data_IF_638109901129
#
_entry.id   IF_638109901129
#
_cell.length_a   1.000
_cell.length_b   1.000
_cell.length_c   1.000
_cell.angle_alpha   90.00
_cell.angle_beta   90.00
_cell.angle_gamma   90.00
#
_symmetry.space_group_name_H-M   'P 1'
#
loop_
_entity.id
_entity.type
_entity.pdbx_description
1 polymer ?
#
# COMPACT_ATOMS: atom_id res chain seq x y z
N UNK A 1 6.01 1.93 21.26
CA UNK A 1 4.69 0.91 20.10
C UNK A 1 4.87 1.25 18.53
N UNK A 2 6.14 1.07 18.01
CA UNK A 2 6.68 1.54 17.00
C UNK A 2 7.65 0.23 15.46
N UNK A 3 7.34 -1.03 15.56
CA UNK A 3 7.91 -1.22 14.81
C UNK A 3 7.37 -1.54 13.76
N UNK A 4 5.65 -1.74 13.77
CA UNK A 4 4.96 -2.08 12.39
C UNK A 4 4.79 -1.07 11.33
N UNK A 5 4.87 -0.20 11.64
CA UNK A 5 5.18 1.03 10.38
C UNK A 5 6.19 0.57 9.74
N UNK A 6 7.34 0.56 10.24
CA UNK A 6 8.57 0.32 9.11
C UNK A 6 8.74 -0.96 7.93
N UNK A 7 8.58 -1.77 8.82
CA UNK A 7 8.56 -3.18 7.78
C UNK A 7 7.29 -3.38 6.81
N UNK A 8 6.11 -2.77 6.98
CA UNK A 8 4.98 -2.67 5.75
C UNK A 8 5.32 -1.78 4.91
N UNK A 9 5.92 -0.09 5.51
CA UNK A 9 5.99 0.31 3.70
C UNK A 9 7.36 0.11 3.12
N UNK A 10 8.44 -0.03 3.82
CA UNK A 10 9.17 -0.96 3.02
C UNK A 10 8.83 -1.82 1.89
N UNK A 11 7.94 -2.52 2.53
CA UNK A 11 7.34 -4.25 1.73
C UNK A 11 6.29 -2.98 0.92
N UNK A 12 6.15 -2.22 0.87
CA UNK A 12 5.22 -1.66 -0.11
C UNK A 12 6.14 -1.31 -0.87
N UNK A 13 6.71 -0.46 -0.89
CA UNK A 13 7.56 0.56 -1.34
C UNK A 13 8.33 -0.39 -2.56
N UNK A 14 9.07 -1.80 -1.87
CA UNK A 14 9.86 -2.63 -3.02
C UNK A 14 9.07 -3.83 -4.38
N UNK A 15 7.64 -3.75 -3.79
CA UNK A 15 6.53 -4.31 -4.22
C UNK A 15 6.05 -3.19 -5.53
N UNK A 16 6.03 -1.61 -5.18
CA UNK A 16 6.08 -0.67 -6.24
C UNK A 16 7.01 -0.53 -7.15
N UNK A 17 8.33 -0.76 -6.35
CA UNK A 17 9.49 -0.28 -7.42
C UNK A 17 9.68 -1.47 -8.58
N UNK A 18 8.83 -2.50 -8.40
CA UNK A 18 8.54 -3.74 -9.57
C UNK A 18 7.66 -3.46 -10.10
N UNK A 19 6.33 -2.79 -9.93
CA UNK A 19 5.75 -2.17 -10.67
C UNK A 19 4.03 -1.74 -10.03
N UNK A 20 3.28 -0.76 -10.73
CA UNK A 20 1.99 -0.61 -10.11
C UNK A 20 1.08 -2.00 -9.97
N UNK A 21 0.71 -1.85 -8.42
CA UNK A 21 0.22 -2.70 -7.72
C UNK A 21 -1.18 -2.51 -6.86
N UNK A 22 -2.22 -3.42 -7.42
CA UNK A 22 -3.34 -3.40 -6.54
C UNK A 22 -3.31 -3.29 -5.15
N UNK A 23 -4.46 -2.63 -5.04
CA UNK A 23 -4.37 -2.93 -2.92
C UNK A 23 -4.68 -4.44 -3.04
N UNK A 24 -5.14 -4.86 -3.74
CA UNK A 24 -5.53 -6.58 -3.35
C UNK A 24 -4.38 -7.31 -3.61
N UNK A 25 -3.35 -7.13 -4.30
CA UNK A 25 -2.22 -7.80 -4.65
C UNK A 25 -1.28 -7.75 -3.39
N UNK A 26 -1.38 -6.29 -2.86
CA UNK A 26 -0.33 -5.80 -1.56
C UNK A 26 -0.93 -6.65 -0.69
N UNK A 27 -2.21 -6.82 -0.64
CA UNK A 27 -2.58 -7.45 0.58
C UNK A 27 -2.32 -9.27 0.67
N UNK A 28 -1.98 -9.72 -0.86
CA UNK A 28 -2.24 -11.09 -0.54
C UNK A 28 -0.63 -11.39 -0.22
N UNK A 29 0.29 -10.28 -0.94
CA UNK A 29 1.65 -10.18 -0.31
C UNK A 29 1.57 -10.65 0.91
N UNK A 30 1.08 -9.52 1.86
CA UNK A 30 0.55 -8.85 3.01
C UNK A 30 -0.11 -9.93 3.94
N UNK A 31 -0.39 -11.53 4.21
CA UNK A 31 -1.73 -11.99 4.69
C UNK A 31 -1.55 -11.90 5.87
N UNK A 32 -0.61 -11.24 6.67
CA UNK A 32 -0.55 -11.22 8.26
C UNK A 32 -0.89 -9.25 8.63
N UNK A 33 -1.12 -8.65 7.83
CA UNK A 33 -1.69 -7.49 7.94
C UNK A 33 -3.19 -7.31 7.88
N UNK A 34 -3.80 -6.71 8.48
CA UNK A 34 -5.33 -6.73 8.88
C UNK A 34 -5.61 -5.10 8.06
N UNK A 35 -6.74 -5.02 6.78
CA UNK A 35 -7.26 -4.12 5.79
C UNK A 35 -7.41 -2.58 6.88
N UNK A 36 -7.35 -3.01 8.07
CA UNK A 36 -7.56 -1.41 8.58
C UNK A 36 -6.07 -0.34 8.52
N UNK A 37 -5.14 -1.48 9.41
CA UNK A 37 -3.79 -1.29 9.29
C UNK A 37 -2.82 -1.52 8.11
N UNK A 38 -3.28 -2.08 7.09
CA UNK A 38 -2.82 -1.45 5.44
C UNK A 38 -3.46 -0.37 4.81
N UNK A 39 -4.68 -0.17 5.01
CA UNK A 39 -5.13 1.44 4.76
C UNK A 39 -4.47 2.59 5.43
N UNK A 40 -4.40 2.34 6.78
CA UNK A 40 -3.78 3.12 7.54
C UNK A 40 -2.02 3.40 6.84
N UNK A 41 -1.70 2.26 6.59
CA UNK A 41 0.27 2.42 6.09
C UNK A 41 -0.49 3.01 5.08
N UNK A 42 -0.35 2.65 3.85
CA UNK A 42 -0.90 3.53 2.82
C UNK A 42 -1.48 4.82 3.11
N UNK A 43 -2.19 5.04 3.59
CA UNK A 43 -2.52 6.28 3.92
C UNK A 43 -1.38 7.14 4.20
N UNK A 44 -0.83 6.95 4.94
CA UNK A 44 0.29 7.71 5.72
C UNK A 44 1.58 7.73 5.02
N UNK A 45 1.87 6.57 3.64
CA UNK A 45 2.68 6.58 2.62
C UNK A 45 1.97 7.95 1.66
N UNK A 46 0.74 7.63 1.11
CA UNK A 46 0.57 8.90 0.77
C UNK A 46 0.58 9.81 1.11
N UNK A 47 0.46 10.63 2.26
CA UNK A 47 0.65 11.99 2.89
C UNK A 47 2.19 12.15 3.22
N UNK A 48 3.56 11.53 3.02
CA UNK A 48 4.55 11.21 3.20
C UNK A 48 5.23 11.24 1.87
N UNK A 49 4.29 11.26 0.77
CA UNK A 49 4.89 11.64 -0.46
C UNK A 49 5.61 10.23 -1.24
N UNK A 50 5.34 8.90 -0.77
CA UNK A 50 6.31 7.72 -0.96
C UNK A 50 5.27 6.64 -2.19
N UNK A 51 4.08 6.73 -1.35
CA UNK A 51 3.24 6.28 -2.50
C UNK A 51 1.52 6.92 -3.07
N UNK A 52 1.75 7.05 -4.72
CA UNK A 52 0.65 7.75 -5.14
C UNK A 52 -0.18 6.49 -5.98
N UNK A 53 -1.52 6.53 -4.80
CA UNK A 53 -2.67 6.32 -5.22
C UNK A 53 -3.38 6.22 -6.41
N UNK A 54 -3.25 5.65 -7.25
CA UNK A 54 -4.00 6.05 -8.28
C UNK A 54 -5.00 4.91 -8.51
N UNK A 55 -6.28 5.57 -8.47
CA UNK A 55 -7.38 5.60 -8.50
C UNK A 55 -7.83 5.52 -10.18
N UNK A 56 -7.64 4.15 -10.70
CA UNK A 56 -8.22 3.71 -11.80
C UNK A 56 -9.71 3.51 -11.73
N UNK A 57 -10.62 4.50 -11.90
CA UNK A 57 -12.06 5.02 -12.58
C UNK A 57 -12.03 4.74 -13.72
N UNK A 58 -12.26 3.13 -13.96
CA UNK A 58 -12.88 2.92 -15.07
C UNK A 58 -14.22 3.56 -15.81
N UNK A 59 -14.24 4.55 -15.93
CA UNK A 59 -15.19 5.43 -16.65
C UNK A 59 -15.70 4.74 -18.25
N UNK A 60 -15.92 3.81 -18.25
CA UNK A 60 -16.97 3.43 -19.33
C UNK A 60 -18.05 4.42 -19.36
N UNK A 61 -17.86 5.23 -20.45
CA UNK A 61 -18.49 6.06 -20.88
C UNK A 61 -19.30 5.55 -21.79
#
# INVERSE_FOLDING_TARGET
MGIIGGKWKTVIIYHLIEGPLRYNELRKEMPTVTERTLSLQLKTLEEDGVVERKVYTTKHH
#
